data_IF_781292362837
#
_entry.id   IF_781292362837
#
_cell.length_a   1.000
_cell.length_b   1.000
_cell.length_c   1.000
_cell.angle_alpha   90.00
_cell.angle_beta   90.00
_cell.angle_gamma   90.00
#
_symmetry.space_group_name_H-M   'P 1'
#
loop_
_entity.id
_entity.type
_entity.pdbx_description
1 polymer ?
#
# COMPACT_ATOMS: atom_id res chain seq x y z
N UNK A 1 -9.10 -9.90 14.44
CA UNK A 1 -10.99 -10.45 14.29
C UNK A 1 -11.85 -9.94 15.52
N UNK A 2 -11.32 -9.41 16.98
CA UNK A 2 -11.94 -9.01 17.65
C UNK A 2 -13.05 -7.50 17.66
N UNK A 3 -12.44 -6.80 16.46
CA UNK A 3 -12.91 -5.36 16.16
C UNK A 3 -14.32 -5.87 14.98
N UNK A 4 -14.17 -7.09 14.18
CA UNK A 4 -15.33 -7.19 13.48
C UNK A 4 -16.53 -7.97 14.43
N UNK A 5 -16.45 -9.17 15.27
CA UNK A 5 -17.01 -9.10 16.53
C UNK A 5 -17.90 -7.97 16.78
N UNK A 6 -17.20 -7.04 17.53
CA UNK A 6 -17.97 -5.81 18.02
C UNK A 6 -19.05 -5.28 17.38
N UNK A 7 -18.18 -4.68 15.95
CA UNK A 7 -18.65 -3.92 14.81
C UNK A 7 -20.41 -4.92 14.73
N UNK A 8 -20.34 -6.45 14.35
CA UNK A 8 -21.58 -7.00 14.33
C UNK A 8 -22.76 -7.01 15.27
N UNK A 9 -22.32 -6.28 16.46
CA UNK A 9 -23.61 -5.90 17.30
C UNK A 9 -24.07 -4.74 17.55
N UNK A 10 -22.85 -3.26 16.85
CA UNK A 10 -23.23 -1.75 16.74
C UNK A 10 -23.59 -1.44 15.95
N UNK A 11 -23.03 -2.32 14.48
CA UNK A 11 -23.27 -1.36 13.12
C UNK A 11 -22.95 -2.92 12.18
N UNK A 12 -24.36 -3.36 12.18
CA UNK A 12 -24.73 -4.68 11.21
C UNK A 12 -23.53 -4.52 9.82
N UNK A 13 -24.46 -3.05 9.16
CA UNK A 13 -23.62 -2.73 7.94
C UNK A 13 -22.17 -2.14 7.87
N UNK A 14 -21.74 -1.79 8.78
CA UNK A 14 -20.67 -1.48 8.56
C UNK A 14 -19.45 -3.00 8.50
N UNK A 15 -20.35 -4.08 9.74
CA UNK A 15 -19.61 -5.21 10.07
C UNK A 15 -19.69 -5.78 8.29
N UNK A 16 -20.41 -5.71 7.58
CA UNK A 16 -21.10 -6.42 5.78
C UNK A 16 -19.69 -6.15 5.68
N UNK A 17 -19.71 -4.86 5.19
CA UNK A 17 -18.24 -4.02 4.58
C UNK A 17 -17.51 -4.59 4.92
N UNK A 18 -16.78 -4.50 5.91
CA UNK A 18 -15.78 -5.61 6.47
C UNK A 18 -15.16 -6.53 5.75
N UNK A 19 -16.03 -7.46 6.18
CA UNK A 19 -16.13 -8.76 5.92
C UNK A 19 -16.03 -8.67 4.43
N UNK A 20 -17.23 -8.14 3.22
CA UNK A 20 -16.99 -8.06 2.24
C UNK A 20 -15.32 -7.25 1.55
N UNK A 21 -14.75 -6.14 2.47
CA UNK A 21 -13.54 -5.78 1.92
C UNK A 21 -12.49 -7.09 2.90
N UNK A 22 -12.80 -7.72 3.45
CA UNK A 22 -11.28 -8.76 3.92
C UNK A 22 -11.64 -9.61 2.64
N UNK A 23 -12.78 -10.18 2.63
CA UNK A 23 -12.41 -11.48 1.53
C UNK A 23 -11.97 -11.22 0.06
N UNK A 24 -12.82 -9.68 -0.43
CA UNK A 24 -11.64 -9.38 -1.96
C UNK A 24 -10.45 -9.71 -1.47
N UNK A 25 -9.65 -8.69 -0.06
CA UNK A 25 -8.04 -8.69 -0.24
C UNK A 25 -7.97 -9.79 0.14
N UNK A 26 -8.21 -11.00 0.95
CA UNK A 26 -7.69 -12.28 1.06
C UNK A 26 -8.19 -13.22 -0.56
N UNK A 27 -9.16 -13.08 -1.42
CA UNK A 27 -9.01 -13.54 -3.09
C UNK A 27 -7.89 -12.81 -3.74
N UNK A 28 -7.35 -11.48 -3.33
CA UNK A 28 -6.73 -10.35 -4.73
C UNK A 28 -5.63 -11.20 -4.03
N UNK A 29 -4.92 -11.78 -2.75
CA UNK A 29 -3.59 -12.43 -2.66
C UNK A 29 -3.75 -13.62 -3.59
N UNK A 30 -4.65 -14.17 -2.85
CA UNK A 30 -4.67 -15.99 -3.94
C UNK A 30 -4.42 -15.48 -5.24
N UNK A 31 -4.84 -14.45 -5.90
CA UNK A 31 -5.09 -14.51 -7.27
C UNK A 31 -3.79 -13.81 -7.96
N UNK A 32 -3.06 -13.23 -7.09
CA UNK A 32 -1.73 -12.40 -7.69
C UNK A 32 -0.83 -13.62 -7.54
N UNK A 33 -0.99 -15.24 -6.91
CA UNK A 33 0.06 -15.86 -7.67
C UNK A 33 0.05 -16.62 -9.02
N UNK A 34 -1.24 -16.30 -9.62
CA UNK A 34 -1.71 -17.50 -10.49
C UNK A 34 -1.63 -16.33 -11.59
N UNK A 35 -1.49 -15.03 -11.84
CA UNK A 35 -1.43 -14.23 -12.47
C UNK A 35 -0.15 -14.06 -13.52
N UNK A 36 -0.25 -13.15 -14.83
CA UNK A 36 0.38 -12.84 -15.75
C UNK A 36 1.58 -11.93 -14.99
N UNK A 37 2.73 -11.73 -15.46
CA UNK A 37 3.71 -10.64 -15.17
C UNK A 37 3.28 -9.09 -14.75
N UNK A 38 1.99 -8.65 -15.82
CA UNK A 38 1.32 -7.57 -15.18
C UNK A 38 -0.20 -7.48 -15.18
N UNK A 39 -0.58 -6.74 -14.49
CA UNK A 39 -1.92 -6.55 -14.11
C UNK A 39 -2.20 -5.17 -13.86
N UNK A 40 -3.86 -4.79 -14.43
CA UNK A 40 -4.13 -3.45 -14.72
C UNK A 40 -4.00 -2.64 -13.23
N UNK A 41 -3.36 -1.02 -13.16
CA UNK A 41 -3.06 -0.87 -12.52
C UNK A 41 -4.08 -0.32 -11.04
N UNK A 42 -5.13 -0.50 -12.31
CA UNK A 42 -6.63 -0.04 -10.90
C UNK A 42 -7.06 -1.53 -10.42
N UNK A 43 -6.79 -2.56 -10.91
CA UNK A 43 -6.76 -3.71 -10.06
C UNK A 43 -6.17 -4.20 -8.72
N UNK A 44 -4.98 -3.45 -8.96
CA UNK A 44 -3.49 -3.29 -7.47
C UNK A 44 -4.07 -2.56 -6.39
N UNK A 45 -4.89 -1.06 -7.44
CA UNK A 45 -5.45 0.04 -6.32
C UNK A 45 -6.97 -0.57 -5.27
N UNK A 46 -7.55 -1.05 -6.43
CA UNK A 46 -9.05 -1.82 -5.73
C UNK A 46 -8.43 -3.05 -4.64
N UNK A 47 -7.03 -3.70 -4.96
CA UNK A 47 -6.58 -4.79 -3.64
C UNK A 47 -6.16 -3.64 -2.62
N UNK A 48 -5.44 -2.71 -2.74
CA UNK A 48 -5.14 -1.64 -1.74
C UNK A 48 -6.06 -0.74 -0.69
N UNK A 49 -7.42 -0.54 -1.48
CA UNK A 49 -8.19 -0.20 -0.59
C UNK A 49 -9.60 -1.03 -0.08
N UNK A 50 -9.30 -2.46 -0.60
CA UNK A 50 -10.06 -3.17 0.39
C UNK A 50 -8.92 -3.48 1.43
N UNK A 51 -7.30 -3.82 1.65
CA UNK A 51 -7.10 -3.75 2.59
C UNK A 51 -6.89 -2.59 3.45
N UNK A 52 -7.03 -0.96 2.84
CA UNK A 52 -6.76 -0.33 3.74
C UNK A 52 -7.84 -0.16 4.27
N UNK A 53 -9.49 -0.28 3.91
CA UNK A 53 -10.59 -0.27 4.37
C UNK A 53 -10.95 -1.27 5.39
N UNK A 54 -10.37 -2.09 5.63
CA UNK A 54 -10.28 -2.88 6.65
C UNK A 54 -9.26 -2.71 7.97
N UNK A 55 -8.30 -2.22 7.36
CA UNK A 55 -7.09 -1.49 8.62
C UNK A 55 -7.50 -0.41 9.14
N UNK A 56 -8.68 0.63 8.57
CA UNK A 56 -9.30 1.61 8.70
C UNK A 56 -10.47 1.21 10.03
N UNK A 57 -10.90 0.48 10.06
CA UNK A 57 -11.45 -0.05 11.26
C UNK A 57 -10.96 -0.67 12.59
N UNK A 58 -9.67 -0.97 11.76
CA UNK A 58 -8.98 -1.25 13.62
C UNK A 58 -8.51 -0.10 13.81
N UNK A 59 -7.92 0.80 12.94
CA UNK A 59 -7.68 1.87 13.66
C UNK A 59 -8.09 3.34 13.59
N UNK A 60 -9.44 3.41 14.08
CA UNK A 60 -10.68 4.02 14.13
C UNK A 60 -9.61 5.50 14.29
N UNK A 61 -9.69 6.92 13.57
CA UNK A 61 -9.85 7.90 13.66
C UNK A 61 -8.12 8.28 13.76
N UNK A 62 -7.61 7.17 13.32
CA UNK A 62 -5.80 7.34 13.47
C UNK A 62 -5.37 6.83 11.76
N UNK A 63 -5.97 6.46 11.25
CA UNK A 63 -5.79 6.33 9.64
C UNK A 63 -6.73 6.96 8.64
N UNK A 64 -5.72 7.99 7.62
CA UNK A 64 -6.62 8.59 6.91
C UNK A 64 -5.54 8.30 5.59
N UNK A 65 -6.47 7.69 4.70
CA UNK A 65 -5.79 7.52 3.23
C UNK A 65 -6.98 8.67 2.39
N UNK A 66 -5.76 9.64 1.32
CA UNK A 66 -5.67 10.00 -0.02
C UNK A 66 -5.66 9.47 -1.04
N UNK A 67 -6.17 9.48 -1.64
CA UNK A 67 -6.42 8.75 -3.02
C UNK A 67 -6.27 10.25 -4.69
N UNK A 68 -5.23 10.47 -4.87
CA UNK A 68 -5.17 11.15 -6.37
C UNK A 68 -4.67 10.42 -6.97
N UNK A 69 -5.17 9.33 -8.15
CA UNK A 69 -4.88 8.84 -9.21
C UNK A 69 -5.67 9.16 -10.72
N UNK A 70 -5.32 10.57 -11.39
CA UNK A 70 -6.08 10.75 -12.34
C UNK A 70 -5.91 9.85 -13.12
N UNK A 71 -4.44 9.30 -13.51
CA UNK A 71 -3.95 8.43 -14.46
C UNK A 71 -4.12 7.08 -13.85
N UNK A 72 -4.56 6.39 -14.36
CA UNK A 72 -4.73 4.89 -14.21
C UNK A 72 -4.82 3.57 -15.21
N UNK A 73 -4.46 4.12 -16.70
CA UNK A 73 -4.76 3.04 -17.46
C UNK A 73 -3.12 2.67 -17.69
N UNK A 74 -2.88 1.89 -17.33
CA UNK A 74 -1.42 1.39 -17.01
C UNK A 74 -1.60 0.17 -16.71
N UNK A 75 -0.29 -1.07 -16.79
CA UNK A 75 -0.70 -2.04 -16.56
C UNK A 75 1.35 -2.34 -14.91
N UNK A 76 0.92 -2.96 -14.15
CA UNK A 76 1.95 -2.68 -13.10
C UNK A 76 1.92 -4.50 -12.81
N UNK A 77 3.07 -4.76 -12.39
CA UNK A 77 3.42 -6.05 -11.94
C UNK A 77 2.61 -6.43 -10.28
N UNK A 78 2.06 -7.11 -10.35
CA UNK A 78 0.97 -7.87 -9.27
C UNK A 78 1.67 -7.55 -8.04
N UNK A 79 0.89 -7.62 -6.76
CA UNK A 79 1.63 -7.03 -5.27
C UNK A 79 2.99 -6.35 -5.22
N UNK A 80 2.85 -4.52 -5.83
CA UNK A 80 3.89 -3.73 -6.01
C UNK A 80 3.70 -2.89 -5.10
N UNK A 81 2.38 -2.66 -5.13
CA UNK A 81 2.43 -1.27 -3.93
C UNK A 81 1.56 -2.06 -2.50
N UNK A 82 0.67 -3.19 -2.70
CA UNK A 82 0.31 -3.42 -1.41
C UNK A 82 1.16 -3.82 -0.29
N UNK A 83 2.63 -4.34 -0.57
CA UNK A 83 3.54 -4.35 0.39
C UNK A 83 4.08 -3.25 1.36
N UNK A 84 4.42 -2.13 -0.01
CA UNK A 84 4.52 -0.84 0.39
C UNK A 84 3.59 0.01 1.59
N UNK A 85 2.59 0.14 1.52
CA UNK A 85 1.03 0.67 2.05
C UNK A 85 1.28 -0.72 3.26
N UNK A 86 1.15 -2.04 3.53
CA UNK A 86 1.17 -2.35 4.16
C UNK A 86 2.46 -2.22 5.44
N UNK A 87 3.38 -1.67 5.00
CA UNK A 87 4.72 -1.37 5.73
C UNK A 87 4.22 0.25 6.46
N UNK A 88 3.72 0.96 5.24
CA UNK A 88 3.12 2.53 5.77
C UNK A 88 2.12 2.06 7.24
N UNK A 89 1.13 1.19 7.09
CA UNK A 89 0.41 1.07 7.95
C UNK A 89 1.16 0.52 9.48
N UNK A 90 1.72 -0.41 9.07
CA UNK A 90 2.54 -1.57 10.09
C UNK A 90 3.08 -0.65 11.11
N UNK A 91 4.34 0.23 10.69
CA UNK A 91 5.17 0.96 10.83
C UNK A 91 4.64 2.25 11.67
N UNK A 92 3.53 3.05 11.38
CA UNK A 92 3.04 4.32 11.08
C UNK A 92 2.20 4.46 12.12
N UNK A 93 0.78 3.32 12.08
CA UNK A 93 -0.17 3.44 12.99
C UNK A 93 0.30 2.76 14.49
N UNK A 94 0.08 3.99 14.96
CA UNK A 94 0.52 3.69 16.71
C UNK A 94 -0.77 4.36 17.48
N UNK A 95 -1.69 3.41 18.01
CA UNK A 95 -3.00 4.46 18.73
C UNK A 95 -2.61 5.33 19.75
N UNK A 96 -1.28 5.13 20.23
CA UNK A 96 -0.88 6.90 21.20
C UNK A 96 -0.58 7.72 20.72
N UNK A 97 0.02 7.64 18.93
CA UNK A 97 1.10 8.34 18.65
C UNK A 97 -0.15 9.51 17.40
N UNK A 98 0.39 10.18 17.00
CA UNK A 98 -0.73 10.83 15.84
C UNK A 98 -1.42 10.49 14.96
N UNK A 99 -2.42 10.45 14.45
CA UNK A 99 -2.99 9.85 13.29
C UNK A 99 -1.98 9.77 12.31
N UNK A 100 -1.97 8.56 11.39
CA UNK A 100 -1.33 8.48 10.01
C UNK A 100 -1.73 9.01 8.96
N UNK A 101 -1.34 9.42 8.21
CA UNK A 101 -1.96 10.28 6.81
C UNK A 101 -1.01 9.24 5.65
N UNK A 102 -1.35 8.51 5.41
CA UNK A 102 -1.44 7.95 3.67
C UNK A 102 -1.61 8.42 2.82
N UNK A 103 -1.03 8.70 1.14
CA UNK A 103 -1.43 9.47 -0.17
C UNK A 103 -0.40 8.46 -0.55
N UNK A 104 -1.62 8.29 -1.92
CA UNK A 104 -1.16 7.12 -3.31
C UNK A 104 -1.57 8.39 -4.44
N UNK A 105 -0.53 8.79 -4.98
CA UNK A 105 -1.06 9.42 -6.07
C UNK A 105 -0.28 9.24 -7.47
N UNK A 106 -1.01 9.33 -8.59
CA UNK A 106 -0.33 8.88 -10.39
C UNK A 106 -0.18 10.12 -10.98
N UNK A 107 0.50 9.86 -11.94
CA UNK A 107 1.17 10.99 -12.79
C UNK A 107 1.33 10.46 -14.22
N UNK A 108 0.97 11.21 -14.83
CA UNK A 108 1.68 10.49 -16.22
C UNK A 108 2.68 12.15 -16.86
N UNK A 109 4.21 11.68 -16.77
CA UNK A 109 5.23 12.54 -17.16
C UNK A 109 5.53 12.51 -18.31
N UNK A 110 5.67 13.02 -19.59
CA UNK A 110 6.14 12.03 -20.82
C UNK A 110 5.85 11.10 -20.66
N UNK A 111 6.91 10.34 -21.23
CA UNK A 111 6.87 8.81 -21.58
C UNK A 111 6.81 7.77 -20.12
N UNK A 112 6.65 8.22 -19.27
CA UNK A 112 6.82 8.07 -17.84
C UNK A 112 5.35 7.88 -17.13
N UNK A 113 5.03 7.04 -16.06
CA UNK A 113 4.28 6.93 -15.17
C UNK A 113 4.73 6.92 -13.65
N UNK A 114 4.60 8.24 -13.29
CA UNK A 114 5.11 8.09 -11.90
C UNK A 114 4.05 7.70 -10.62
N UNK A 115 4.08 6.54 -9.95
CA UNK A 115 3.08 6.58 -8.57
C UNK A 115 4.34 6.99 -7.33
N UNK A 116 3.38 7.86 -6.53
CA UNK A 116 4.13 8.19 -5.21
C UNK A 116 3.31 7.53 -3.94
N UNK A 117 3.53 7.02 -3.28
CA UNK A 117 3.37 6.35 -1.96
C UNK A 117 3.85 7.46 -1.31
N UNK A 118 3.06 7.95 -0.02
CA UNK A 118 3.43 8.92 1.11
C UNK A 118 2.85 8.95 2.09
N UNK A 119 3.87 8.25 3.17
CA UNK A 119 3.15 8.81 4.51
C UNK A 119 4.00 9.45 5.50
N UNK A 120 3.18 9.99 6.61
CA UNK A 120 3.80 11.06 7.52
C UNK A 120 4.12 10.13 8.96
N UNK A 121 4.06 8.74 8.76
CA UNK A 121 4.98 8.23 10.05
C UNK A 121 6.26 8.50 10.13
N UNK A 122 6.70 7.52 11.22
CA UNK A 122 7.84 8.17 12.35
C UNK A 122 9.13 8.01 10.88
N UNK A 123 8.95 7.16 9.47
CA UNK A 123 9.80 7.04 8.67
C UNK A 123 11.14 6.13 9.08
N UNK A 124 11.42 5.69 7.30
CA UNK A 124 12.41 4.33 7.69
C UNK A 124 13.22 4.07 8.16
N UNK A 125 13.75 5.21 8.81
CA UNK A 125 15.45 5.41 9.62
C UNK A 125 15.19 4.99 10.53
N UNK A 126 14.38 5.00 11.42
CA UNK A 126 14.37 4.90 12.77
C UNK A 126 14.05 3.42 13.09
N UNK A 127 14.00 2.53 12.53
CA UNK A 127 13.85 1.17 12.40
C UNK A 127 14.92 0.40 11.63
N UNK A 128 16.08 0.71 11.83
CA UNK A 128 17.28 -0.04 11.08
C UNK A 128 18.04 -0.38 11.93
N UNK A 129 18.23 -0.42 13.57
CA UNK A 129 19.09 -0.97 14.41
C UNK A 129 18.12 -2.16 15.06
N UNK A 130 16.68 -2.88 14.34
CA UNK A 130 16.07 -3.82 15.12
C UNK A 130 16.36 -5.42 13.67
N UNK A 131 17.14 -6.42 14.60
CA UNK A 131 17.45 -7.45 13.80
C UNK A 131 15.99 -7.53 12.75
N UNK A 132 14.61 -7.34 13.04
CA UNK A 132 13.40 -8.38 12.29
C UNK A 132 13.32 -7.52 11.28
N UNK A 133 14.26 -6.49 10.59
CA UNK A 133 13.95 -5.57 9.04
C UNK A 133 14.56 -6.66 7.90
N UNK A 134 14.71 -7.51 8.08
CA UNK A 134 15.63 -8.16 7.09
C UNK A 134 14.53 -8.50 6.14
N UNK A 135 13.30 -8.98 6.78
CA UNK A 135 12.07 -8.98 5.39
C UNK A 135 11.48 -8.32 4.89
N UNK A 136 11.74 -6.93 5.41
CA UNK A 136 11.20 -5.15 4.57
C UNK A 136 12.60 -5.43 3.70
N UNK A 137 13.44 -5.20 3.87
CA UNK A 137 14.68 -5.36 2.81
C UNK A 137 14.64 -6.17 1.83
N UNK A 138 14.84 -7.42 1.48
CA UNK A 138 14.34 -8.70 1.10
C UNK A 138 12.79 -8.15 0.03
N UNK A 139 11.56 -8.03 0.91
CA UNK A 139 10.28 -7.75 0.22
C UNK A 139 10.87 -6.28 -0.90
N UNK A 140 11.45 -5.15 -0.25
CA UNK A 140 11.77 -3.83 -1.17
C UNK A 140 12.61 -4.69 -2.52
N UNK A 141 13.08 -5.37 -2.54
CA UNK A 141 14.40 -5.70 -3.63
C UNK A 141 13.95 -6.53 -4.21
N UNK A 142 12.77 -7.47 -4.14
CA UNK A 142 12.08 -8.09 -4.90
C UNK A 142 11.37 -7.66 -5.57
N UNK A 143 10.32 -6.38 -5.14
CA UNK A 143 9.89 -5.87 -5.93
C UNK A 143 10.67 -4.68 -7.10
N UNK A 144 11.47 -4.29 -6.68
CA UNK A 144 12.86 -3.44 -7.34
C UNK A 144 13.06 -4.21 -8.72
N UNK A 145 13.25 -5.68 -8.35
CA UNK A 145 13.81 -6.61 -9.32
C UNK A 145 12.31 -6.56 -10.13
N UNK A 146 11.40 -7.05 -9.79
CA UNK A 146 10.71 -7.43 -10.63
C UNK A 146 9.83 -5.85 -11.38
N UNK A 147 9.99 -5.24 -11.19
CA UNK A 147 9.54 -3.74 -11.46
C UNK A 147 10.73 -3.74 -12.61
N UNK A 148 11.88 -4.12 -12.68
CA UNK A 148 13.39 -3.74 -13.50
C UNK A 148 13.19 -4.65 -14.52
N UNK A 149 12.71 -5.84 -14.22
CA UNK A 149 12.63 -7.32 -15.11
C UNK A 149 11.34 -7.21 -15.75
N UNK A 150 10.43 -6.83 -15.64
CA UNK A 150 8.75 -7.02 -16.14
C UNK A 150 8.45 -5.94 -16.91
N UNK A 151 8.84 -4.67 -16.58
CA UNK A 151 8.37 -3.30 -16.99
C UNK A 151 9.48 -2.18 -17.27
N UNK A 152 10.78 -2.62 -17.19
CA UNK A 152 11.90 -1.56 -16.97
C UNK A 152 12.08 -0.44 -16.35
N UNK A 153 11.22 -0.44 -14.98
CA UNK A 153 10.69 -0.11 -13.90
C UNK A 153 11.13 0.11 -13.00
N UNK A 154 11.45 1.76 -12.05
CA UNK A 154 12.42 1.86 -10.52
C UNK A 154 11.60 1.96 -9.57
N UNK A 155 12.32 1.68 -8.46
CA UNK A 155 11.93 2.30 -6.88
C UNK A 155 12.64 2.77 -6.52
N UNK A 156 12.84 3.99 -5.88
CA UNK A 156 13.54 4.68 -5.02
C UNK A 156 12.68 4.97 -3.56
N UNK A 157 13.10 5.52 -2.47
CA UNK A 157 12.62 5.56 -1.22
C UNK A 157 13.34 6.42 -0.55
N UNK A 158 12.70 8.11 -0.54
CA UNK A 158 12.77 9.14 0.54
C UNK A 158 12.87 8.86 1.96
N UNK A 159 13.25 9.52 3.13
CA UNK A 159 13.37 9.86 3.88
C UNK A 159 12.92 11.20 4.11
N UNK A 160 11.91 12.48 4.29
CA UNK A 160 12.18 13.84 4.33
C UNK A 160 12.84 13.93 5.56
N UNK A 161 13.60 14.81 5.94
CA UNK A 161 14.14 15.57 6.97
C UNK A 161 12.82 16.17 8.26
N UNK A 162 11.19 16.09 7.28
CA UNK A 162 9.88 16.74 7.92
C UNK A 162 9.43 15.18 8.52
N UNK A 163 10.03 14.08 8.60
CA UNK A 163 9.39 12.58 9.42
C UNK A 163 8.71 11.95 7.71
N UNK A 164 7.99 10.75 7.90
CA UNK A 164 7.46 10.02 7.13
C UNK A 164 8.27 9.22 5.83
N UNK A 165 7.82 8.84 5.40
CA UNK A 165 8.18 7.75 3.88
C UNK A 165 7.86 8.37 2.95
N UNK A 166 8.57 8.54 1.57
CA UNK A 166 7.97 8.91 0.19
C UNK A 166 8.36 7.53 -0.65
N UNK A 167 7.84 6.28 -1.17
CA UNK A 167 7.98 5.41 -1.84
C UNK A 167 7.36 6.36 -3.28
N UNK A 168 8.59 6.35 -4.42
CA UNK A 168 8.44 7.02 -5.73
C UNK A 168 8.48 5.63 -6.67
N UNK A 169 7.31 4.73 -7.55
CA UNK A 169 7.89 4.01 -8.71
C UNK A 169 7.66 5.27 -9.89
N UNK A 170 8.57 4.71 -10.71
CA UNK A 170 8.54 5.36 -12.09
C UNK A 170 8.75 4.00 -13.20
N UNK A 171 7.63 4.31 -14.18
CA UNK A 171 7.54 3.08 -14.92
C UNK A 171 7.57 3.31 -16.35
N UNK A 172 7.96 3.21 -17.46
CA UNK A 172 8.08 4.02 -18.63
C UNK A 172 6.46 3.74 -19.31
N UNK A 173 6.00 4.69 -19.94
CA UNK A 173 5.23 4.36 -20.83
C UNK A 173 5.31 4.72 -22.29
N UNK A 174 4.91 3.77 -22.53
CA UNK A 174 4.32 3.65 -24.75
C UNK A 174 3.40 3.82 -24.82
#
# INVERSE_FOLDING_TARGET
>A
MTSIYYLVKQDTDKAQEVITNFTRYLRGNFSAFAKEDTIPFLEELEHIRSYLAVESVRFEDSLYVEYDTPFTSFSIPPLTLQPLVENSVKYGCDPESKPLHISIRTRKVKNTVKITIKDDGPGFSTHEKDSTDKRTHIALDNIRNRLKLICNGTLEIEAPESGGTVVIITIPFV
#
